data_IF_648414468241
#
_entry.id   IF_648414468241
#
_cell.length_a   1.000
_cell.length_b   1.000
_cell.length_c   1.000
_cell.angle_alpha   90.00
_cell.angle_beta   90.00
_cell.angle_gamma   90.00
#
_symmetry.space_group_name_H-M   'P 1'
#
loop_
_entity.id
_entity.type
_entity.pdbx_description
1 polymer ?
#
# COMPACT_ATOMS: atom_id res chain seq x y z
N UNK A 1 1.96 -15.42 29.55
CA UNK A 1 3.11 -15.48 28.95
C UNK A 1 2.49 -15.54 27.49
N UNK A 2 2.06 -14.29 26.88
CA UNK A 2 1.71 -14.69 25.44
C UNK A 2 2.88 -14.48 24.54
N UNK A 3 2.57 -15.57 23.95
CA UNK A 3 4.06 -16.21 23.17
C UNK A 3 3.62 -15.18 21.84
N UNK A 4 4.69 -13.50 21.93
CA UNK A 4 4.42 -12.97 20.86
C UNK A 4 5.22 -14.02 19.80
N UNK A 5 4.17 -14.31 18.70
CA UNK A 5 4.73 -15.07 17.47
C UNK A 5 5.33 -13.81 16.72
N UNK A 6 6.92 -14.22 16.63
CA UNK A 6 7.43 -13.69 16.35
C UNK A 6 7.17 -13.62 14.24
N UNK A 7 6.65 -14.82 14.39
CA UNK A 7 6.18 -14.84 12.58
C UNK A 7 5.62 -13.65 11.78
N UNK A 8 5.93 -13.35 11.14
CA UNK A 8 4.92 -12.35 10.47
C UNK A 8 4.16 -12.58 10.44
N UNK A 9 2.92 -11.53 10.76
CA UNK A 9 1.67 -12.05 9.57
C UNK A 9 1.26 -12.30 8.28
N UNK A 10 0.76 -13.01 7.91
CA UNK A 10 0.34 -13.25 6.56
C UNK A 10 -0.31 -11.83 5.95
N UNK A 11 -1.11 -11.35 6.40
CA UNK A 11 -2.09 -10.06 6.03
C UNK A 11 -1.28 -8.97 6.16
N UNK A 12 0.53 -8.92 6.76
CA UNK A 12 1.01 -7.67 6.84
C UNK A 12 0.84 -7.06 5.73
N UNK A 13 1.37 -7.36 4.12
CA UNK A 13 1.01 -6.02 2.82
C UNK A 13 -0.05 -6.40 2.37
N UNK A 14 -0.78 -7.33 2.42
CA UNK A 14 -2.26 -7.04 1.84
C UNK A 14 -3.08 -5.41 2.57
N UNK A 15 -3.02 -5.40 4.48
CA UNK A 15 -3.78 -4.73 5.45
C UNK A 15 -2.47 -3.23 4.98
N UNK A 16 -1.61 -3.22 4.72
CA UNK A 16 -0.30 -2.48 4.27
C UNK A 16 -1.19 -1.56 2.97
N UNK A 17 -1.31 -2.10 1.91
CA UNK A 17 -2.11 -2.01 0.64
C UNK A 17 -3.30 -1.20 1.29
N UNK A 18 -4.69 -1.80 1.65
CA UNK A 18 -5.52 -1.18 2.32
C UNK A 18 -5.50 0.59 3.11
N UNK A 19 -5.11 0.39 3.76
CA UNK A 19 -4.38 1.40 4.42
C UNK A 19 -3.78 2.79 3.99
N UNK A 20 -2.96 2.28 2.35
CA UNK A 20 -2.40 2.67 1.67
C UNK A 20 -3.16 3.83 0.75
N UNK A 21 -4.21 2.56 0.29
CA UNK A 21 -5.55 2.99 -0.45
C UNK A 21 -6.35 3.39 -0.37
N UNK A 22 -6.64 3.58 1.35
CA UNK A 22 -7.77 4.26 2.20
C UNK A 22 -6.85 5.69 1.81
N UNK A 23 -6.18 6.09 1.57
CA UNK A 23 -5.44 7.72 1.90
C UNK A 23 -5.15 8.42 3.03
N UNK A 24 -5.37 7.66 4.52
CA UNK A 24 -5.28 8.14 5.82
C UNK A 24 -4.17 8.29 6.09
N UNK A 25 -3.19 7.76 5.26
CA UNK A 25 -1.33 7.11 5.98
C UNK A 25 -0.67 7.60 4.64
N UNK A 26 -0.75 8.80 3.82
CA UNK A 26 -0.25 8.96 2.87
C UNK A 26 1.31 8.81 2.58
N UNK A 27 2.18 8.72 3.43
CA UNK A 27 3.43 8.68 3.09
C UNK A 27 3.97 7.14 4.49
N UNK A 28 2.62 6.00 4.78
CA UNK A 28 3.18 5.12 5.24
C UNK A 28 4.10 5.18 6.51
N UNK A 29 3.35 6.35 7.34
CA UNK A 29 4.09 6.69 8.86
C UNK A 29 4.04 5.51 10.09
N UNK A 30 5.27 5.00 10.39
CA UNK A 30 4.86 4.45 11.49
C UNK A 30 3.69 4.26 11.99
N UNK A 31 3.62 5.25 13.07
CA UNK A 31 2.73 6.07 14.20
C UNK A 31 1.09 5.90 13.31
N UNK A 32 0.94 6.46 11.95
CA UNK A 32 -0.30 6.70 11.66
C UNK A 32 -0.85 5.18 11.24
N UNK A 33 0.38 3.93 10.75
CA UNK A 33 -0.03 2.79 10.43
C UNK A 33 -0.68 2.07 11.85
N UNK A 34 -0.01 2.29 12.54
CA UNK A 34 0.04 1.13 13.53
C UNK A 34 -1.60 1.67 14.16
N UNK A 35 -1.77 3.00 13.73
CA UNK A 35 -3.14 3.78 14.90
C UNK A 35 -4.47 3.20 13.94
N UNK A 36 -4.08 3.78 12.84
CA UNK A 36 -4.55 2.85 11.86
C UNK A 36 -5.46 1.05 11.65
N UNK A 37 -4.48 0.36 11.88
CA UNK A 37 -4.11 -0.70 12.22
C UNK A 37 -5.32 -1.37 13.64
N UNK A 38 -4.70 -0.34 14.66
CA UNK A 38 -5.34 -0.57 15.54
C UNK A 38 -6.74 -0.24 15.57
N UNK A 39 -7.46 0.74 14.80
CA UNK A 39 -9.03 1.12 14.80
C UNK A 39 -9.76 0.42 13.63
N UNK A 40 -8.78 -0.30 12.70
CA UNK A 40 -9.50 -1.20 11.35
C UNK A 40 -10.07 -2.46 12.22
N UNK A 41 -8.81 -2.65 13.35
CA UNK A 41 -9.32 -4.10 14.20
C UNK A 41 -8.14 -5.09 13.50
N UNK A 42 -7.15 -4.61 12.97
CA UNK A 42 -5.77 -5.25 12.43
C UNK A 42 -4.84 -5.48 13.48
N UNK A 43 -5.54 -5.42 15.03
CA UNK A 43 -4.40 -5.37 16.24
C UNK A 43 -3.09 -6.45 16.01
N UNK A 44 -3.32 -7.66 15.74
CA UNK A 44 -2.86 -8.40 15.79
C UNK A 44 -1.27 -7.76 14.74
N UNK A 45 -1.39 -7.62 13.87
CA UNK A 45 -0.65 -6.79 12.75
C UNK A 45 0.21 -5.73 13.34
N UNK A 46 -0.92 -4.86 13.97
CA UNK A 46 -0.07 -3.33 14.74
C UNK A 46 0.75 -4.42 15.84
N UNK A 47 0.57 -4.99 16.60
CA UNK A 47 1.44 -5.68 17.88
C UNK A 47 2.56 -6.44 17.24
N UNK A 48 2.46 -6.91 16.23
CA UNK A 48 3.81 -7.11 15.63
C UNK A 48 4.86 -6.22 14.86
N UNK A 49 3.96 -4.91 14.35
CA UNK A 49 4.92 -4.03 13.43
C UNK A 49 5.43 -3.13 15.63
N UNK A 50 4.85 -2.98 16.30
CA UNK A 50 5.30 -2.51 17.67
C UNK A 50 6.29 -3.38 17.81
N UNK A 51 6.45 -4.33 18.12
CA UNK A 51 7.32 -5.52 18.50
C UNK A 51 8.72 -5.58 17.72
N UNK A 52 8.51 -5.19 15.97
CA UNK A 52 9.43 -5.19 14.89
C UNK A 52 9.69 -3.45 14.45
N UNK A 53 9.47 -2.74 15.39
CA UNK A 53 9.75 -1.26 14.51
C UNK A 53 10.81 -0.66 13.70
N UNK A 54 12.05 -1.79 13.79
CA UNK A 54 13.41 -1.37 13.31
C UNK A 54 13.29 -2.44 11.97
N UNK A 55 12.41 -3.03 11.76
CA UNK A 55 12.59 -3.58 10.22
C UNK A 55 10.81 -2.63 9.96
N UNK A 56 10.22 -1.82 10.28
CA UNK A 56 9.36 -1.00 9.40
C UNK A 56 9.70 -0.72 8.49
N UNK A 57 10.82 0.30 9.04
CA UNK A 57 11.38 0.42 7.16
C UNK A 57 11.79 0.38 6.02
N UNK A 58 12.20 -1.20 6.36
CA UNK A 58 12.97 -1.86 5.23
C UNK A 58 11.36 -2.89 4.43
N UNK A 59 10.70 -3.01 5.53
CA UNK A 59 9.31 -3.92 5.14
C UNK A 59 8.65 -2.49 4.26
N UNK A 60 8.98 -0.72 4.50
CA UNK A 60 8.43 0.23 3.61
C UNK A 60 8.50 0.09 2.43
N UNK A 61 9.92 0.23 2.27
CA UNK A 61 11.30 0.62 1.58
C UNK A 61 11.48 -0.38 0.75
N UNK A 62 11.69 -1.51 0.97
CA UNK A 62 11.88 -2.95 -0.08
C UNK A 62 10.89 -3.89 -0.40
N UNK A 63 10.41 -4.50 0.94
CA UNK A 63 9.56 -5.69 0.76
C UNK A 63 8.12 -5.01 0.30
N UNK A 64 7.66 -3.86 0.65
CA UNK A 64 6.48 -3.69 0.36
C UNK A 64 6.73 -3.40 -1.38
N UNK A 65 6.80 -2.76 -1.80
CA UNK A 65 7.57 -1.86 -3.19
C UNK A 65 7.61 -3.35 -4.11
N UNK A 66 8.13 -4.34 -3.55
CA UNK A 66 8.64 -5.60 -4.09
C UNK A 66 7.49 -6.52 -4.15
N UNK A 67 6.34 -6.76 -3.35
CA UNK A 67 5.50 -7.33 -3.17
C UNK A 67 4.05 -6.89 -4.18
N UNK A 68 3.82 -5.64 -4.52
CA UNK A 68 3.39 -4.68 -4.92
C UNK A 68 3.69 -4.94 -6.55
N UNK A 69 4.90 -4.66 -6.63
CA UNK A 69 5.29 -5.53 -8.43
C UNK A 69 4.81 -7.04 -8.65
N UNK A 70 4.85 -7.69 -8.05
CA UNK A 70 5.15 -9.11 -7.64
C UNK A 70 3.24 -9.51 -7.93
N UNK A 71 2.31 -8.80 -7.22
CA UNK A 71 1.34 -8.82 -6.94
C UNK A 71 0.52 -7.91 -7.96
N UNK A 72 0.81 -6.78 -8.43
CA UNK A 72 0.31 -5.80 -9.33
C UNK A 72 1.12 -5.89 -10.50
N UNK A 73 1.70 -6.70 -11.07
CA UNK A 73 2.51 -6.01 -12.08
C UNK A 73 2.15 -4.85 -13.19
N UNK A 74 0.81 -4.95 -13.52
CA UNK A 74 0.29 -3.74 -14.17
C UNK A 74 -0.28 -2.22 -13.79
N UNK A 75 0.31 -2.41 -12.72
CA UNK A 75 -0.20 -1.38 -11.26
C UNK A 75 1.50 -0.29 -12.08
N UNK A 76 1.31 0.84 -13.05
CA UNK A 76 2.77 1.71 -13.10
C UNK A 76 2.76 2.15 -11.82
N UNK A 77 4.10 2.74 -11.53
CA UNK A 77 4.60 3.52 -10.51
C UNK A 77 3.82 4.80 -10.31
N UNK A 78 2.75 5.19 -11.10
CA UNK A 78 2.71 6.51 -11.02
C UNK A 78 0.85 6.16 -11.12
N UNK A 79 0.30 6.15 -10.02
CA UNK A 79 -1.53 6.89 -10.14
C UNK A 79 -1.09 8.54 -9.76
N UNK A 80 -0.03 9.08 -10.22
CA UNK A 80 -0.41 10.62 -10.20
C UNK A 80 -0.23 11.20 -12.00
N UNK A 81 0.75 10.17 -12.75
CA UNK A 81 0.96 10.98 -13.92
C UNK A 81 0.17 10.34 -15.31
N UNK A 82 -0.54 9.31 -14.99
CA UNK A 82 -1.24 8.81 -16.41
C UNK A 82 -2.80 8.82 -16.50
N UNK A 83 -3.35 9.53 -16.29
CA UNK A 83 -4.68 10.11 -16.27
C UNK A 83 -5.09 10.76 -17.56
N UNK A 84 -3.95 10.86 -18.36
CA UNK A 84 -4.17 11.94 -19.00
C UNK A 84 -4.20 10.96 -20.71
N UNK A 85 -3.58 9.60 -20.34
CA UNK A 85 -3.12 8.95 -21.79
C UNK A 85 -4.60 7.95 -22.12
N UNK A 86 -5.27 7.53 -21.20
CA UNK A 86 -6.55 6.37 -21.72
C UNK A 86 -7.56 7.62 -21.97
N UNK A 87 -8.10 8.81 -22.38
CA UNK A 87 -8.99 9.67 -22.65
C UNK A 87 -8.41 9.59 -24.16
N UNK A 88 -8.55 8.53 -24.78
CA UNK A 88 -8.53 8.68 -26.70
C UNK A 88 -10.61 8.71 -27.11
N UNK A 89 -10.44 10.28 -26.74
CA UNK A 89 -11.39 11.31 -27.64
C UNK A 89 -10.96 11.43 -29.12
N UNK A 90 -10.67 10.34 -29.57
CA UNK A 90 -10.48 9.95 -31.19
C UNK A 90 -11.14 11.36 -31.68
N UNK A 91 -10.59 12.75 -31.92
CA UNK A 91 -11.42 13.64 -32.84
C UNK A 91 -12.04 12.97 -34.14
N UNK A 92 -13.16 13.07 -34.00
CA UNK A 92 -13.97 12.88 -35.29
C UNK A 92 -13.24 14.08 -36.61
N UNK A 93 -12.22 13.15 -37.19
CA UNK A 93 -12.07 14.13 -38.68
C UNK A 93 -13.50 14.63 -39.39
N UNK A 94 -14.04 15.57 -38.95
CA UNK A 94 -14.87 16.50 -39.22
C UNK A 94 -14.68 16.86 -40.83
N UNK A 95 -15.33 15.81 -41.70
CA UNK A 95 -15.05 15.48 -43.23
C UNK A 95 -16.07 16.80 -43.75
N UNK A 96 -15.12 18.00 -43.76
CA UNK A 96 -15.63 19.18 -44.42
C UNK A 96 -14.65 20.30 -45.29
N UNK A 97 -14.04 19.96 -46.68
CA UNK A 97 -14.08 20.65 -48.07
C UNK A 97 -13.68 20.11 -48.61
#
# INVERSE_FOLDING_TARGET
MTSVNNDRPHSLMPTLLEIRDSGKCPMLEFSCIVDELKTTGHEEVAAWLESHEASYKEIITQEFPQWLKEHFPDEPDSIAQDAAAATGLEMPEDSFS
#
